data_IF_923686567422
#
_entry.id   IF_923686567422
#
_cell.length_a   1.000
_cell.length_b   1.000
_cell.length_c   1.000
_cell.angle_alpha   90.00
_cell.angle_beta   90.00
_cell.angle_gamma   90.00
#
_symmetry.space_group_name_H-M   'P 1'
#
loop_
_entity.id
_entity.type
_entity.pdbx_description
1 polymer ?
#
# COMPACT_ATOMS: atom_id res chain seq x y z
N UNK A 1 -2.80 0.48 -24.01
CA UNK A 1 -3.65 -0.25 -23.42
C UNK A 1 -2.39 -0.79 -21.97
N UNK A 2 -3.23 -0.32 -20.55
CA UNK A 2 -2.57 -0.27 -19.26
C UNK A 2 -2.67 -1.45 -19.16
N UNK A 3 -1.44 -2.20 -19.00
CA UNK A 3 -1.16 -4.05 -17.89
C UNK A 3 -1.98 -3.74 -16.95
N UNK A 4 -2.80 -4.60 -16.54
CA UNK A 4 -3.57 -5.27 -15.71
C UNK A 4 -2.87 -5.07 -14.33
N UNK A 5 -3.31 -4.47 -13.17
CA UNK A 5 -2.24 -4.40 -12.48
C UNK A 5 -1.94 -5.75 -11.46
N UNK A 6 -0.96 -6.32 -11.27
CA UNK A 6 -0.54 -7.73 -10.57
C UNK A 6 -0.78 -7.61 -9.85
N UNK A 7 -2.03 -8.02 -9.08
CA UNK A 7 -2.49 -8.22 -7.82
C UNK A 7 -1.86 -9.32 -6.92
N UNK A 8 -1.81 -8.57 -5.66
CA UNK A 8 -1.08 -9.79 -4.67
C UNK A 8 -1.45 -11.61 -4.60
N UNK A 9 -1.39 -12.16 -5.01
CA UNK A 9 -1.73 -13.59 -4.58
C UNK A 9 -1.01 -14.45 -3.32
N UNK A 10 -2.62 -14.60 -2.72
CA UNK A 10 -1.91 -15.02 -1.54
C UNK A 10 -0.68 -15.82 -1.21
N UNK A 11 -0.30 -16.65 -2.70
CA UNK A 11 0.59 -17.60 -2.48
C UNK A 11 2.19 -16.57 -2.28
N UNK A 12 2.04 -15.72 -2.77
CA UNK A 12 3.24 -14.61 -2.56
C UNK A 12 3.29 -13.90 -1.50
N UNK A 13 1.83 -13.95 -0.41
CA UNK A 13 2.11 -13.49 1.05
C UNK A 13 2.98 -13.76 1.62
N UNK A 14 4.17 -12.66 2.19
CA UNK A 14 5.07 -12.61 3.21
C UNK A 14 5.14 -11.30 3.74
N UNK A 15 5.89 -11.27 4.80
CA UNK A 15 6.38 -10.11 5.90
C UNK A 15 7.50 -9.51 4.96
N UNK A 16 8.01 -8.70 4.53
CA UNK A 16 8.98 -7.90 3.92
C UNK A 16 8.65 -7.65 2.24
N UNK A 17 7.52 -8.29 2.04
CA UNK A 17 7.31 -8.20 0.32
C UNK A 17 6.58 -6.47 0.30
N UNK A 18 7.50 -6.33 -1.01
CA UNK A 18 7.40 -5.07 -1.71
C UNK A 18 5.64 -4.60 -2.27
N UNK A 19 5.12 -4.04 -1.94
CA UNK A 19 3.70 -3.69 -2.69
C UNK A 19 3.17 -2.36 -2.55
N UNK A 20 2.41 -2.44 -3.90
CA UNK A 20 1.90 -0.69 -4.35
C UNK A 20 0.63 -1.15 -3.67
N UNK A 21 -0.36 0.19 -3.16
CA UNK A 21 -1.79 0.78 -3.27
C UNK A 21 -2.54 0.46 -3.96
N UNK A 22 -3.20 -0.01 -4.85
CA UNK A 22 -3.90 -0.48 -6.25
C UNK A 22 -5.61 0.80 -6.03
N UNK A 23 -5.73 1.22 -4.82
CA UNK A 23 -6.82 1.81 -4.77
C UNK A 23 -7.85 1.19 -3.86
N UNK A 24 -8.94 1.57 -3.60
CA UNK A 24 -9.66 0.91 -2.46
C UNK A 24 -10.23 -0.14 -3.15
N UNK A 25 -11.03 -0.50 -2.65
CA UNK A 25 -11.49 -2.51 -3.27
C UNK A 25 -13.24 -2.00 -3.45
N UNK A 26 -13.56 -1.23 -2.62
CA UNK A 26 -15.02 -0.51 -2.53
C UNK A 26 -15.13 0.89 -3.28
N UNK A 27 -16.12 1.55 -3.71
CA UNK A 27 -15.93 2.54 -4.67
C UNK A 27 -16.34 4.06 -3.70
N UNK A 28 -14.99 4.28 -2.92
CA UNK A 28 -15.07 5.20 -2.18
C UNK A 28 -14.03 6.14 -3.43
N UNK A 29 -13.30 7.34 -2.45
CA UNK A 29 -12.46 8.11 -3.11
C UNK A 29 -10.85 7.48 -3.52
N UNK A 30 -10.13 8.00 -4.58
CA UNK A 30 -8.93 7.02 -4.80
C UNK A 30 -7.92 7.63 -3.99
N UNK A 31 -8.01 8.71 -2.59
CA UNK A 31 -7.32 9.08 -1.97
C UNK A 31 -8.37 8.38 -0.71
N UNK A 32 -7.48 7.87 0.46
CA UNK A 32 -7.95 8.06 1.71
C UNK A 32 -6.81 9.30 2.54
N UNK A 33 -7.87 10.09 3.30
CA UNK A 33 -7.25 10.84 4.11
C UNK A 33 -6.91 10.13 5.39
N UNK A 34 -5.96 10.06 5.44
CA UNK A 34 -5.01 9.53 7.06
C UNK A 34 -5.37 10.56 7.78
N UNK A 35 -6.04 10.07 8.69
CA UNK A 35 -6.10 10.75 10.53
C UNK A 35 -4.63 10.65 10.93
N UNK A 36 -4.01 11.66 11.57
CA UNK A 36 -2.72 11.85 11.90
C UNK A 36 -2.67 11.01 13.26
N UNK A 37 -1.70 10.18 13.43
CA UNK A 37 -1.57 9.83 14.31
C UNK A 37 -0.63 10.47 15.65
N UNK A 38 0.47 10.19 16.55
CA UNK A 38 0.78 10.09 17.31
C UNK A 38 1.67 11.16 16.80
N UNK A 39 2.13 11.22 15.53
CA UNK A 39 3.25 11.85 14.88
C UNK A 39 2.30 12.89 13.50
N UNK A 40 3.38 13.78 12.90
CA UNK A 40 2.40 14.40 11.99
C UNK A 40 3.35 13.56 10.98
N UNK A 41 2.43 12.43 9.73
CA UNK A 41 2.74 11.90 9.04
C UNK A 41 3.74 12.75 7.97
N UNK A 42 4.71 12.17 7.01
CA UNK A 42 5.83 12.74 5.99
C UNK A 42 4.67 12.60 5.27
N UNK A 43 3.59 11.95 4.83
CA UNK A 43 2.44 12.48 3.81
C UNK A 43 1.07 12.50 4.09
N UNK A 44 0.28 13.31 3.33
CA UNK A 44 -1.20 13.06 4.37
C UNK A 44 -2.13 12.32 3.94
N UNK A 45 -1.86 11.22 2.92
CA UNK A 45 -2.69 10.70 1.98
C UNK A 45 -2.13 9.14 0.93
N UNK A 46 -2.92 8.30 0.93
CA UNK A 46 -2.36 6.98 0.71
C UNK A 46 -2.89 7.54 -1.15
N UNK A 47 -1.89 7.27 -1.80
CA UNK A 47 -2.29 7.21 -3.48
C UNK A 47 -2.34 5.70 -4.18
N UNK A 48 -2.97 5.59 -5.18
CA UNK A 48 -2.71 4.68 -6.66
C UNK A 48 -1.27 4.93 -6.24
N UNK A 49 -0.72 3.74 -6.10
CA UNK A 49 0.71 2.84 -6.86
C UNK A 49 1.73 3.48 -5.61
N UNK A 50 1.16 4.01 -4.15
CA UNK A 50 1.97 4.52 -2.97
C UNK A 50 2.67 2.94 -2.66
N UNK A 51 3.94 3.19 -2.28
CA UNK A 51 4.60 2.12 -1.72
C UNK A 51 5.08 1.93 -0.35
N UNK A 52 4.52 -0.05 -0.27
CA UNK A 52 4.57 -0.28 1.48
C UNK A 52 5.27 -1.47 1.08
N UNK A 53 5.38 -2.13 2.61
CA UNK A 53 5.85 -3.46 2.99
C UNK A 53 4.76 -4.04 3.82
N UNK A 54 4.95 -4.93 3.23
CA UNK A 54 4.05 -6.35 4.65
C UNK A 54 4.74 -6.32 5.56
N UNK A 55 4.04 -6.15 6.71
CA UNK A 55 4.64 -6.04 8.09
C UNK A 55 3.55 -7.24 8.59
N UNK A 56 2.55 -7.59 8.15
CA UNK A 56 1.56 -8.44 8.93
C UNK A 56 1.00 -9.75 7.55
N UNK A 57 1.34 -10.85 7.55
CA UNK A 57 0.98 -11.95 6.58
C UNK A 57 -0.04 -12.44 6.60
N UNK A 58 -1.43 -11.73 6.87
CA UNK A 58 -2.47 -12.88 7.27
C UNK A 58 -3.57 -12.37 5.91
N UNK A 59 -3.63 -13.53 5.65
CA UNK A 59 -4.47 -13.21 3.90
C UNK A 59 -6.28 -12.67 4.88
N UNK A 60 -6.78 -13.04 6.09
CA UNK A 60 -8.07 -12.00 6.17
C UNK A 60 -7.98 -10.38 6.61
N UNK A 61 -6.62 -10.53 7.08
CA UNK A 61 -6.27 -8.71 7.40
C UNK A 61 -4.50 -8.49 7.22
N UNK A 62 -4.32 -8.52 6.10
CA UNK A 62 -2.47 -8.12 5.56
C UNK A 62 -2.78 -6.84 5.96
N UNK A 63 -1.31 -6.43 7.20
CA UNK A 63 -1.58 -5.29 7.65
C UNK A 63 0.15 -4.92 6.83
N UNK A 64 0.25 -3.65 6.03
CA UNK A 64 0.97 -2.52 5.39
C UNK A 64 2.11 -1.79 5.65
N UNK A 65 3.03 -1.23 6.34
CA UNK A 65 3.41 -0.01 6.35
C UNK A 65 4.25 0.86 5.37
N UNK A 66 3.19 2.05 5.29
CA UNK A 66 3.65 2.82 3.74
C UNK A 66 4.48 3.64 4.39
N UNK A 67 4.79 4.11 3.37
CA UNK A 67 6.00 4.57 3.18
C UNK A 67 5.57 6.55 3.72
N UNK A 68 6.46 6.83 4.52
CA UNK A 68 6.32 8.40 5.33
C UNK A 68 4.10 8.25 5.80
N UNK A 69 4.07 7.18 6.18
CA UNK A 69 2.50 6.87 6.68
C UNK A 69 2.89 6.02 7.89
N UNK A 70 4.03 5.75 8.12
CA UNK A 70 4.69 4.52 8.75
C UNK A 70 4.44 4.62 10.33
N UNK A 71 3.84 5.64 11.08
CA UNK A 71 3.21 6.19 12.24
C UNK A 71 1.94 6.55 12.53
N UNK A 72 1.27 6.52 11.22
CA UNK A 72 -0.05 6.86 10.90
C UNK A 72 -0.97 5.80 10.72
N UNK A 73 -2.38 5.94 11.26
CA UNK A 73 -3.33 4.89 11.94
C UNK A 73 -3.47 3.63 10.25
N UNK A 74 -3.23 4.43 8.83
CA UNK A 74 -3.75 3.85 8.08
C UNK A 74 -2.47 2.53 8.26
N UNK A 75 -1.21 2.32 8.42
CA UNK A 75 -0.41 1.60 8.03
C UNK A 75 -0.44 -0.08 9.80
N UNK A 76 -1.59 0.65 10.34
CA UNK A 76 -1.89 -0.15 11.60
C UNK A 76 -3.11 -0.63 11.58
N UNK A 77 -4.11 0.45 10.93
CA UNK A 77 -6.02 -0.32 11.27
C UNK A 77 -6.18 -0.77 10.24
N UNK A 78 -5.98 -0.53 8.69
CA UNK A 78 -6.26 -0.54 7.22
C UNK A 78 -5.90 -2.01 6.98
N UNK A 79 -6.67 -3.16 7.03
CA UNK A 79 -6.06 -4.31 6.84
C UNK A 79 -6.48 -4.38 5.17
N UNK A 80 -5.57 -5.21 4.34
CA UNK A 80 -6.27 -5.71 3.07
C UNK A 80 -6.58 -7.23 3.38
N UNK A 81 -7.68 -7.78 2.61
CA UNK A 81 -8.39 -9.08 2.40
C UNK A 81 -8.01 -9.55 1.47
N UNK A 82 -7.90 -10.82 1.37
CA UNK A 82 -7.75 -11.52 0.27
C UNK A 82 -9.18 -12.40 -0.41
N UNK A 83 -9.49 -12.51 -1.65
CA UNK A 83 -10.68 -13.09 -1.84
C UNK A 83 -10.95 -14.50 -1.60
N UNK A 84 -11.70 -15.12 -2.24
CA UNK A 84 -11.72 -16.59 -2.29
C UNK A 84 -10.84 -17.28 -3.25
N UNK A 85 -10.55 -16.52 -4.71
CA UNK A 85 -9.34 -16.82 -5.33
C UNK A 85 -8.08 -16.58 -4.73
N UNK A 86 -7.90 -16.03 -3.71
CA UNK A 86 -6.66 -15.69 -2.83
C UNK A 86 -6.04 -14.56 -3.45
N UNK A 87 -6.80 -13.47 -4.13
CA UNK A 87 -6.21 -12.13 -5.01
C UNK A 87 -6.52 -11.33 -3.75
N UNK A 88 -5.68 -10.52 -3.44
CA UNK A 88 -6.00 -9.52 -2.70
C UNK A 88 -5.79 -8.14 -2.93
N UNK A 89 -7.04 -7.92 -3.87
CA UNK A 89 -7.64 -6.59 -4.95
C UNK A 89 -7.26 -5.11 -4.36
N UNK A 90 -6.55 -4.82 -3.12
CA UNK A 90 -6.23 -3.76 -2.79
C UNK A 90 -4.86 -3.38 -2.91
N UNK A 91 -3.97 -4.36 -3.13
CA UNK A 91 -2.47 -4.70 -3.67
C UNK A 91 -2.01 -5.16 -4.62
N UNK A 92 -0.50 -4.44 -4.87
CA UNK A 92 0.12 -4.63 -6.32
C UNK A 92 1.51 -5.40 -5.83
N UNK A 93 2.16 -6.33 -6.15
CA UNK A 93 3.65 -6.25 -5.76
C UNK A 93 4.12 -6.04 -6.67
N UNK A 94 5.01 -5.19 -6.39
CA UNK A 94 6.58 -4.08 -7.05
C UNK A 94 7.63 -4.78 -6.49
N UNK A 95 8.67 -4.22 -7.68
CA UNK A 95 10.15 -4.39 -7.51
C UNK A 95 10.60 -3.88 -6.50
N UNK A 96 12.02 -4.16 -5.84
CA UNK A 96 12.64 -3.23 -4.66
C UNK A 96 12.80 -1.98 -5.37
N UNK A 97 13.73 -1.93 -6.93
CA UNK A 97 14.20 -1.00 -7.30
C UNK A 97 12.71 0.10 -7.32
N UNK A 98 11.30 -0.15 -7.83
CA UNK A 98 10.31 0.95 -8.13
C UNK A 98 9.40 1.03 -6.47
N UNK A 99 10.15 0.44 -5.67
CA UNK A 99 9.61 1.00 -4.15
C UNK A 99 10.66 1.53 -3.61
N UNK A 100 12.05 1.56 -3.81
CA UNK A 100 13.21 3.04 -3.00
C UNK A 100 12.57 3.80 -4.03
N UNK A 101 12.65 3.79 -5.47
CA UNK A 101 12.27 5.20 -6.31
C UNK A 101 11.08 6.00 -6.03
N UNK A 102 10.11 5.30 -5.77
CA UNK A 102 8.70 5.62 -4.98
C UNK A 102 8.58 6.59 -3.94
N UNK A 103 9.35 5.80 -3.07
CA UNK A 103 9.75 6.12 -1.51
C UNK A 103 10.52 7.42 -1.61
N UNK A 104 11.69 7.72 -2.70
CA UNK A 104 12.46 8.94 -2.57
C UNK A 104 11.16 9.85 -2.70
N UNK A 105 10.66 9.59 -3.76
CA UNK A 105 9.65 10.81 -4.50
C UNK A 105 8.89 11.39 -3.15
N UNK A 106 7.74 10.21 -2.11
CA UNK A 106 7.41 10.59 -0.94
C UNK A 106 7.78 11.76 -0.20
N UNK A 107 9.51 10.80 -0.11
CA UNK A 107 10.15 11.61 1.10
C UNK A 107 10.32 13.18 0.53
N UNK A 108 10.68 13.40 -0.59
CA UNK A 108 10.74 14.48 -1.13
C UNK A 108 9.24 15.52 -1.29
N UNK A 109 8.62 14.75 -0.81
CA UNK A 109 6.88 15.54 -0.76
C UNK A 109 6.16 15.63 -2.13
N UNK A 110 6.68 14.39 -2.86
CA UNK A 110 5.86 14.23 -4.10
C UNK A 110 5.14 13.15 -4.37
N UNK A 111 4.10 13.18 -5.21
CA UNK A 111 3.41 11.72 -5.90
C UNK A 111 4.47 10.50 -5.92
N UNK A 112 3.97 9.56 -5.89
CA UNK A 112 4.62 8.55 -5.93
C UNK A 112 5.33 8.19 -7.56
N UNK A 113 4.33 7.90 -8.89
CA UNK A 113 4.23 7.39 -10.14
C UNK A 113 4.36 9.11 -10.92
N UNK A 114 4.21 10.42 -10.52
CA UNK A 114 4.57 11.42 -11.15
C UNK A 114 3.16 11.82 -11.98
#
# INVERSE_FOLDING_TARGET
MVAEPDFLDISQLSAGLFVEYLGPTESGPDVTLVHAGDAEPRCDRLWRGHPGVISEPMPQHVLVTWVGLEDAVVSFAVGFSCDDQGSCPGLGVISAHDYETRRTRILDGKSPTG
#
